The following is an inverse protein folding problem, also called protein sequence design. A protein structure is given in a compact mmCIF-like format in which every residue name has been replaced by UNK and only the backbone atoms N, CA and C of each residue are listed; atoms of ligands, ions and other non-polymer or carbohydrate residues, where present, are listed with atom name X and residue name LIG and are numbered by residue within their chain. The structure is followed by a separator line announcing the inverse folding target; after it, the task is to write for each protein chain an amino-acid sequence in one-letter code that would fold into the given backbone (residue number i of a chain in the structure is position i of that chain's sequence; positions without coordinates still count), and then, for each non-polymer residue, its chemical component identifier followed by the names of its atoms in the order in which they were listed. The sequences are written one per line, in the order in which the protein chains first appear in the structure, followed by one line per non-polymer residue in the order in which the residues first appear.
data_IF_278183748518
#
_entry.id   IF_278183748518
#
_cell.length_a   1.000
_cell.length_b   1.000
_cell.length_c   1.000
_cell.angle_alpha   90.00
_cell.angle_beta   90.00
_cell.angle_gamma   90.00
#
_symmetry.space_group_name_H-M   'P 1'
#
loop_
_entity.id
_entity.type
_entity.pdbx_description
1 polymer ?
#
# COMPACT_ATOMS: atom_id res chain seq x y z
N UNK A 1 -13.52 -2.97 -16.90
CA UNK A 1 -12.07 -2.35 -17.01
C UNK A 1 -11.54 -2.87 -15.45
N UNK A 2 -11.81 -3.35 -14.53
CA UNK A 2 -10.65 -4.36 -13.23
C UNK A 2 -9.86 -5.46 -13.52
N UNK A 3 -10.59 -6.25 -14.50
CA UNK A 3 -9.62 -7.64 -14.64
C UNK A 3 -8.40 -6.83 -15.66
N UNK A 4 -8.90 -6.19 -16.87
CA UNK A 4 -7.52 -5.79 -17.50
C UNK A 4 -6.63 -4.92 -16.33
N UNK A 5 -6.94 -4.72 -15.28
CA UNK A 5 -5.81 -3.71 -14.28
C UNK A 5 -5.03 -4.57 -13.60
N UNK A 6 -5.84 -5.93 -12.78
CA UNK A 6 -5.35 -6.94 -12.22
C UNK A 6 -4.27 -7.67 -13.48
N UNK A 7 -4.37 -7.94 -14.79
CA UNK A 7 -3.72 -8.98 -15.63
C UNK A 7 -2.64 -7.84 -16.37
N UNK A 8 -2.64 -6.62 -16.34
CA UNK A 8 -2.02 -5.82 -16.70
C UNK A 8 -0.54 -5.79 -15.03
N UNK A 9 -0.99 -5.71 -13.93
CA UNK A 9 -0.15 -5.45 -12.91
C UNK A 9 0.46 -6.78 -12.83
N UNK A 10 0.24 -7.98 -13.28
CA UNK A 10 0.40 -9.38 -12.35
C UNK A 10 1.47 -9.65 -13.78
N UNK A 11 0.93 -9.02 -15.36
CA UNK A 11 2.20 -8.92 -16.56
C UNK A 11 3.49 -8.11 -16.22
N UNK A 12 3.82 -7.13 -15.96
CA UNK A 12 4.56 -6.06 -15.21
C UNK A 12 5.54 -6.76 -13.90
N UNK A 13 4.90 -7.56 -13.06
CA UNK A 13 5.46 -7.71 -11.96
C UNK A 13 5.94 -8.81 -12.59
N UNK A 14 5.72 -9.65 -13.11
CA UNK A 14 6.21 -10.78 -13.33
C UNK A 14 7.82 -10.73 -13.96
N UNK A 15 8.47 -9.66 -15.20
CA UNK A 15 9.70 -9.75 -15.40
C UNK A 15 10.36 -8.93 -14.86
N UNK A 16 9.82 -8.09 -13.57
CA UNK A 16 10.51 -7.27 -12.55
C UNK A 16 10.47 -7.88 -11.41
N UNK A 17 9.91 -9.11 -11.04
CA UNK A 17 10.21 -10.08 -9.76
C UNK A 17 11.74 -10.96 -10.77
N UNK A 18 11.55 -11.49 -11.92
CA UNK A 18 12.72 -11.77 -12.55
C UNK A 18 13.89 -11.22 -12.52
N UNK A 19 13.97 -9.82 -12.93
CA UNK A 19 15.40 -9.05 -12.82
C UNK A 19 15.40 -9.20 -11.20
N UNK A 20 14.87 -8.29 -10.48
CA UNK A 20 15.22 -8.18 -8.96
C UNK A 20 15.87 -9.90 -8.50
N UNK A 21 15.56 -11.14 -8.99
CA UNK A 21 15.89 -12.23 -8.64
C UNK A 21 17.21 -12.41 -9.15
N UNK A 22 17.71 -12.00 -10.62
CA UNK A 22 18.67 -11.72 -11.34
C UNK A 22 19.78 -11.22 -10.85
N UNK A 23 19.45 -10.24 -10.03
CA UNK A 23 20.45 -8.97 -9.33
C UNK A 23 20.53 -9.61 -7.91
N UNK A 24 19.47 -10.45 -7.16
CA UNK A 24 20.06 -10.94 -6.11
C UNK A 24 21.07 -12.07 -6.70
N UNK A 25 21.05 -13.44 -7.57
CA UNK A 25 22.14 -14.37 -7.42
C UNK A 25 22.92 -13.39 -8.21
N UNK A 26 23.24 -12.20 -8.73
CA UNK A 26 24.67 -11.46 -8.84
C UNK A 26 25.05 -11.39 -8.06
N UNK A 27 24.79 -10.15 -6.86
CA UNK A 27 25.19 -10.11 -5.64
C UNK A 27 25.47 -11.32 -4.65
N UNK A 28 25.07 -12.25 -4.85
CA UNK A 28 26.00 -13.42 -4.27
C UNK A 28 27.25 -14.07 -4.51
N UNK A 29 27.71 -13.58 -6.14
CA UNK A 29 28.78 -14.02 -6.28
C UNK A 29 29.88 -13.11 -6.68
N UNK A 30 29.30 -11.61 -6.94
CA UNK A 30 30.07 -10.72 -7.30
C UNK A 30 29.52 -9.11 -6.85
N UNK A 31 30.01 -8.84 -5.85
CA UNK A 31 29.35 -7.76 -4.83
C UNK A 31 29.84 -6.63 -5.81
N UNK A 32 29.00 -5.59 -6.32
CA UNK A 32 29.01 -4.58 -7.14
C UNK A 32 28.67 -3.63 -6.57
N UNK A 33 28.77 -2.29 -6.31
CA UNK A 33 27.85 -1.20 -5.59
C UNK A 33 26.67 -0.70 -7.13
N UNK A 34 26.90 -0.51 -8.44
CA UNK A 34 26.05 -0.57 -8.95
C UNK A 34 24.70 -1.76 -8.86
N UNK A 35 25.01 -2.66 -8.37
CA UNK A 35 24.15 -4.06 -8.09
C UNK A 35 22.98 -3.31 -6.76
N UNK A 36 23.45 -2.50 -5.84
CA UNK A 36 22.76 -1.81 -4.72
C UNK A 36 21.80 -1.20 -5.32
N UNK A 37 22.45 -0.16 -6.28
CA UNK A 37 21.86 1.09 -6.67
C UNK A 37 20.31 0.58 -7.75
N UNK A 38 20.89 -0.22 -8.91
CA UNK A 38 19.79 -0.58 -9.54
C UNK A 38 18.61 -1.69 -9.14
N UNK A 39 19.22 -2.54 -7.87
CA UNK A 39 17.78 -2.96 -6.90
C UNK A 39 17.44 -2.36 -6.12
N UNK A 40 17.44 -0.83 -5.55
CA UNK A 40 17.33 0.44 -5.39
C UNK A 40 16.11 0.98 -5.89
N UNK A 41 16.59 1.04 -7.32
CA UNK A 41 15.49 1.59 -8.24
C UNK A 41 14.69 0.62 -8.91
N UNK A 42 14.98 -0.48 -9.01
CA UNK A 42 14.03 -1.71 -9.33
C UNK A 42 12.46 -1.74 -7.90
N UNK A 43 13.14 -1.54 -7.15
CA UNK A 43 12.17 -1.37 -5.81
C UNK A 43 11.56 -0.48 -5.79
N UNK A 44 11.80 0.65 -6.10
CA UNK A 44 11.26 2.39 -6.28
C UNK A 44 10.52 1.87 -7.33
N UNK A 45 10.51 1.78 -8.74
CA UNK A 45 9.73 1.18 -10.33
C UNK A 45 8.74 0.38 -9.42
N UNK A 46 8.54 -0.57 -8.94
CA UNK A 46 7.88 -1.82 -7.85
C UNK A 46 6.52 -1.40 -7.23
N UNK A 47 7.50 -0.06 -6.50
CA UNK A 47 6.28 0.58 -5.31
C UNK A 47 5.61 1.72 -6.64
N UNK A 48 6.02 2.06 -7.31
CA UNK A 48 5.55 3.28 -7.88
C UNK A 48 4.23 2.49 -8.83
N UNK A 49 4.23 1.81 -9.06
CA UNK A 49 3.58 0.62 -9.98
C UNK A 49 2.70 -0.05 -9.45
N UNK A 50 2.69 -0.75 -7.88
CA UNK A 50 1.85 -1.41 -7.21
C UNK A 50 0.65 0.11 -6.35
N UNK A 51 1.50 1.19 -6.56
CA UNK A 51 0.44 2.73 -6.18
C UNK A 51 -0.65 3.26 -7.57
N UNK A 52 0.38 3.19 -8.55
CA UNK A 52 -0.50 3.25 -9.64
C UNK A 52 -1.88 2.39 -9.53
N UNK A 53 -1.46 1.08 -9.52
CA UNK A 53 -2.83 -0.16 -9.46
C UNK A 53 -3.51 -0.09 -8.82
N UNK A 54 -3.18 0.68 -7.19
CA UNK A 54 -4.00 0.40 -6.33
C UNK A 54 -4.68 1.77 -6.60
N UNK A 55 -4.86 2.88 -6.80
CA UNK A 55 -5.59 4.10 -7.43
C UNK A 55 -6.22 3.30 -8.27
N UNK A 56 -5.67 2.63 -9.59
CA UNK A 56 -6.70 2.35 -10.53
C UNK A 56 -7.15 1.18 -10.60
N UNK A 57 -7.48 0.34 -9.03
CA UNK A 57 -8.28 -0.43 -8.94
C UNK A 57 -9.49 0.06 -8.46
N UNK A 58 -11.03 -0.60 -9.49
CA UNK A 58 -12.32 -0.11 -9.62
C UNK A 58 -13.01 -0.89 -8.13
N UNK A 59 -12.36 -1.69 -7.32
CA UNK A 59 -12.72 -2.77 -6.78
C UNK A 59 -13.76 -2.37 -5.83
N UNK A 60 -13.60 -0.96 -5.61
CA UNK A 60 -14.45 0.01 -4.27
C UNK A 60 -15.78 0.25 -4.51
N UNK A 61 -16.49 0.00 -5.67
CA UNK A 61 -17.52 0.60 -6.58
C UNK A 61 -18.99 -1.06 -5.73
N UNK A 62 -17.78 -2.56 -5.72
CA UNK A 62 -18.71 -3.71 -5.21
C UNK A 62 -18.84 -3.44 -3.85
N UNK A 63 -18.24 -3.36 -3.33
CA UNK A 63 -18.35 -3.69 -1.42
C UNK A 63 -19.02 -3.44 -0.69
N UNK A 64 -20.18 -3.97 -0.29
CA UNK A 64 -21.17 -3.70 0.73
C UNK A 64 -21.21 -2.51 1.72
N UNK A 65 -21.75 -1.41 1.52
CA UNK A 65 -21.99 -0.60 2.46
C UNK A 65 -21.66 -1.19 4.40
N UNK A 66 -20.96 -0.84 5.14
CA UNK A 66 -21.13 -1.40 6.43
C UNK A 66 -21.46 -0.49 7.63
N UNK A 67 -21.43 -1.18 8.82
CA UNK A 67 -22.24 -0.24 9.90
C UNK A 67 -19.99 0.08 10.30
N UNK A 68 -19.89 0.87 10.81
CA UNK A 68 -18.55 1.09 11.10
C UNK A 68 -18.25 2.28 12.25
N UNK A 69 -17.67 2.17 13.14
CA UNK A 69 -17.49 3.56 14.39
C UNK A 69 -15.99 3.87 13.88
N UNK A 70 -16.39 5.26 13.36
CA UNK A 70 -14.80 5.77 12.48
C UNK A 70 -13.82 6.32 13.42
N UNK A 71 -14.21 6.07 14.77
CA UNK A 71 -13.06 6.47 15.75
C UNK A 71 -12.49 5.26 15.91
N UNK A 72 -12.93 4.27 16.34
CA UNK A 72 -12.57 3.29 16.31
C UNK A 72 -11.30 2.69 15.08
N UNK A 73 -11.51 2.89 14.27
CA UNK A 73 -11.16 2.90 13.02
C UNK A 73 -9.65 3.56 12.64
N UNK A 74 -10.04 5.03 12.94
CA UNK A 74 -8.48 6.35 12.97
C UNK A 74 -8.15 5.71 14.54
N UNK A 75 -8.38 5.14 15.37
CA UNK A 75 -7.56 4.61 16.52
C UNK A 75 -6.55 3.62 15.93
N UNK A 76 -7.24 2.78 15.38
CA UNK A 76 -6.49 1.46 14.45
C UNK A 76 -4.84 1.51 13.98
N UNK A 77 -5.52 2.79 12.79
CA UNK A 77 -4.84 3.52 12.01
C UNK A 77 -3.84 4.25 12.49
N UNK A 78 -3.76 4.94 13.95
CA UNK A 78 -2.86 5.51 14.72
C UNK A 78 -1.75 4.47 15.26
N UNK A 79 -2.16 3.88 15.76
CA UNK A 79 -1.51 2.40 16.85
C UNK A 79 -0.94 2.04 15.44
N UNK A 80 -1.46 1.51 14.41
CA UNK A 80 0.03 1.26 13.36
C UNK A 80 0.95 2.15 12.63
N UNK A 81 0.74 2.61 12.91
CA UNK A 81 1.96 3.71 12.37
C UNK A 81 2.51 4.45 13.76
N UNK A 82 2.10 3.92 14.99
CA UNK A 82 2.82 4.61 15.97
C UNK A 82 4.42 4.61 15.90
N UNK A 83 5.09 3.68 15.68
CA UNK A 83 6.85 3.68 15.21
C UNK A 83 6.75 4.87 14.28
N UNK A 84 6.24 5.18 13.39
CA UNK A 84 6.69 6.20 12.28
C UNK A 84 6.75 7.29 13.08
N UNK A 85 5.76 7.98 14.03
CA UNK A 85 5.66 9.18 15.10
C UNK A 85 6.45 9.34 16.12
N UNK A 86 7.69 8.88 16.28
CA UNK A 86 8.39 9.02 17.31
C UNK A 86 9.02 9.77 17.53
N UNK A 87 8.61 11.04 16.80
CA UNK A 87 8.90 12.61 16.97
C UNK A 87 7.59 13.71 16.73
N UNK A 88 6.55 13.43 16.76
CA UNK A 88 5.10 13.88 16.49
C UNK A 88 4.25 13.32 17.34
N UNK A 89 4.12 14.91 17.82
CA UNK A 89 2.48 14.69 18.71
C UNK A 89 1.21 14.62 18.36
N UNK A 90 0.45 13.49 18.81
CA UNK A 90 -0.59 13.92 17.71
C UNK A 90 -1.78 14.38 18.99
N UNK A 91 -2.29 15.31 18.78
CA UNK A 91 -3.69 15.57 19.43
C UNK A 91 -4.78 15.19 18.75
N UNK A 92 -5.44 13.98 19.72
CA UNK A 92 -6.77 13.94 18.90
C UNK A 92 -8.19 14.57 20.03
N UNK A 93 -8.92 14.98 18.81
CA UNK A 93 -10.63 15.26 19.58
C UNK A 93 -11.51 15.08 18.65
N UNK A 94 -11.90 13.42 19.11
CA UNK A 94 -13.09 12.87 18.44
C UNK A 94 -14.54 13.20 19.81
N UNK A 95 -15.25 13.50 18.48
CA UNK A 95 -16.83 13.64 19.25
C UNK A 95 -18.00 12.74 18.92
N UNK A 96 -18.72 12.40 19.38
CA UNK A 96 -19.72 11.24 18.87
C UNK A 96 -19.22 9.47 18.44
N UNK A 97 -18.29 9.59 19.82
CA UNK A 97 -16.98 8.31 19.64
C UNK A 97 -17.79 6.71 19.57
N UNK A 98 -19.39 6.81 19.68
CA UNK A 98 -20.19 5.68 19.95
C UNK A 98 -21.49 5.72 18.80
N UNK A 99 -21.34 6.45 17.81
CA UNK A 99 -21.87 6.77 16.37
C UNK A 99 -21.46 5.76 16.03
N UNK A 100 -21.88 4.79 15.21
CA UNK A 100 -21.70 4.41 13.67
C UNK A 100 -21.99 5.05 12.34
N UNK A 101 -21.55 5.23 10.99
CA UNK A 101 -21.75 5.15 9.93
C UNK A 101 -22.21 4.48 9.13
N UNK A 102 -22.74 4.17 7.92
CA UNK A 102 -23.20 3.68 7.02
C UNK A 102 -22.19 3.79 5.88
N UNK A 103 -21.08 3.03 5.76
CA UNK A 103 -20.42 3.51 4.11
C UNK A 103 -19.77 2.07 4.27
N UNK A 104 -18.66 2.17 2.85
CA UNK A 104 -17.42 1.65 2.59
C UNK A 104 -16.42 2.00 3.03
N UNK A 105 -15.76 1.07 4.50
CA UNK A 105 -14.61 1.17 4.77
C UNK A 105 -13.13 1.56 4.51
N UNK A 106 -13.31 0.72 2.62
CA UNK A 106 -12.14 0.73 2.03
C UNK A 106 -11.91 2.10 1.48
N UNK A 107 -12.69 2.79 1.55
CA UNK A 107 -13.04 4.58 1.03
C UNK A 107 -12.82 5.42 2.07
N UNK A 108 -12.97 5.01 2.99
CA UNK A 108 -12.58 5.94 4.40
C UNK A 108 -11.02 5.76 4.91
N UNK A 109 -10.48 4.51 4.36
CA UNK A 109 -9.00 4.19 4.93
C UNK A 109 -8.21 5.11 3.49
N UNK A 110 -8.73 5.34 2.65
CA UNK A 110 -8.32 5.71 1.41
C UNK A 110 -7.86 7.02 1.30
N UNK A 111 -8.82 8.16 2.21
CA UNK A 111 -8.89 9.53 2.19
C UNK A 111 -7.53 10.00 2.77
#
# INVERSE_FOLDING_TARGET
MGEISTGLAHEIKNPLTAVKGFIQLLSENHYHHYLDIISSELEKALSTINNLLHVAKPELENEPSTSLNLCSELESLLFLFKDQFYRVEIEKRFYDKEQNIIGRKNLILKA
#
